data_IF_888065065135
#
_entry.id   IF_888065065135
#
_cell.length_a   1.000
_cell.length_b   1.000
_cell.length_c   1.000
_cell.angle_alpha   90.00
_cell.angle_beta   90.00
_cell.angle_gamma   90.00
#
_symmetry.space_group_name_H-M   'P 1'
#
loop_
_entity.id
_entity.type
_entity.pdbx_description
1 polymer ?
#
# COMPACT_ATOMS: atom_id res chain seq x y z
N UNK A 1 59.15 19.01 4.69
CA UNK A 1 56.97 19.05 3.74
C UNK A 1 56.09 17.38 3.69
N UNK A 2 55.36 17.67 5.10
CA UNK A 2 54.81 16.76 5.36
C UNK A 2 53.53 16.85 4.30
N UNK A 3 53.17 15.65 3.56
CA UNK A 3 51.35 15.49 2.75
C UNK A 3 51.34 14.36 3.56
N UNK A 4 50.08 14.82 4.43
CA UNK A 4 48.97 14.00 4.90
C UNK A 4 48.08 13.68 3.69
N UNK A 5 48.18 12.04 3.74
CA UNK A 5 47.31 11.47 2.47
C UNK A 5 45.79 11.17 3.40
N UNK A 6 44.47 11.96 3.01
CA UNK A 6 43.35 11.93 3.88
C UNK A 6 42.95 10.51 3.04
N UNK A 7 42.40 9.44 4.00
CA UNK A 7 41.92 8.47 3.69
C UNK A 7 40.20 8.52 3.65
N UNK A 8 39.77 8.30 2.36
CA UNK A 8 38.48 8.56 2.42
C UNK A 8 38.27 7.32 3.45
N UNK A 9 36.42 7.53 3.67
CA UNK A 9 35.96 6.23 4.63
C UNK A 9 34.97 5.32 3.43
N UNK A 10 35.94 3.92 3.34
CA UNK A 10 35.02 3.05 1.82
C UNK A 10 33.69 3.19 2.62
N UNK A 11 32.63 3.57 1.91
CA UNK A 11 31.17 3.41 1.92
C UNK A 11 31.33 1.65 1.75
N UNK A 12 30.29 0.95 2.28
CA UNK A 12 30.06 -0.11 1.99
C UNK A 12 29.13 -0.67 0.97
N UNK A 13 29.11 -1.50 0.21
CA UNK A 13 27.87 -1.27 -1.00
C UNK A 13 26.42 -1.68 -0.49
N UNK A 14 25.83 -0.65 -0.75
CA UNK A 14 24.22 -0.92 -0.24
C UNK A 14 23.64 -2.38 -0.78
N UNK A 15 23.08 -2.73 -0.59
CA UNK A 15 22.12 -4.15 -1.34
C UNK A 15 20.99 -4.28 -2.09
N UNK A 16 21.19 -4.26 -2.88
CA UNK A 16 20.67 -4.00 -3.90
C UNK A 16 19.00 -4.05 -3.74
N UNK A 17 18.42 -3.38 -3.73
CA UNK A 17 16.85 -3.18 -3.15
C UNK A 17 15.69 -4.14 -4.77
N UNK A 18 15.65 -4.96 -4.32
CA UNK A 18 15.30 -5.98 -5.16
C UNK A 18 13.35 -5.28 -5.30
N UNK A 19 13.07 -4.62 -4.68
CA UNK A 19 11.51 -4.00 -5.15
C UNK A 19 11.66 -3.16 -6.41
N UNK A 20 11.02 -3.53 -7.72
CA UNK A 20 10.83 -2.78 -8.77
C UNK A 20 9.70 -1.82 -8.02
N UNK A 21 10.13 -0.77 -8.29
CA UNK A 21 9.25 0.38 -7.42
C UNK A 21 7.84 0.14 -8.64
N UNK A 22 6.32 0.35 -7.49
CA UNK A 22 5.44 0.03 -8.26
C UNK A 22 5.55 1.10 -9.33
N UNK A 23 5.15 1.10 -10.45
CA UNK A 23 5.08 2.29 -11.56
C UNK A 23 3.48 2.62 -11.29
N UNK A 24 3.93 3.68 -10.22
CA UNK A 24 2.56 4.64 -9.51
C UNK A 24 2.83 5.44 -10.71
N UNK A 25 1.84 5.98 -11.67
CA UNK A 25 1.23 6.64 -12.48
C UNK A 25 0.87 7.70 -11.86
N UNK A 26 2.26 8.59 -11.20
CA UNK A 26 2.00 9.66 -10.60
C UNK A 26 1.71 10.93 -10.92
N UNK A 27 0.56 10.73 -11.67
CA UNK A 27 -0.17 11.96 -11.91
C UNK A 27 -0.20 12.99 -11.07
N UNK A 28 0.64 13.98 -11.17
CA UNK A 28 0.74 15.30 -10.06
C UNK A 28 -0.73 15.82 -10.48
N UNK A 29 -1.30 16.39 -9.71
CA UNK A 29 -2.33 16.91 -9.94
C UNK A 29 -1.71 18.27 -10.91
N UNK A 30 -2.55 18.59 -12.01
CA UNK A 30 -2.56 19.31 -13.55
C UNK A 30 -2.99 20.39 -12.75
N UNK A 31 -2.91 21.65 -11.94
CA UNK A 31 -3.58 23.03 -11.31
C UNK A 31 -3.88 23.18 -13.05
N UNK A 32 -5.66 23.37 -13.00
CA UNK A 32 -5.63 24.10 -14.17
C UNK A 32 -4.83 25.38 -14.86
N UNK A 33 -4.04 24.72 -15.96
CA UNK A 33 -3.13 25.79 -16.80
C UNK A 33 -3.79 25.96 -17.84
N UNK A 34 -4.37 27.20 -18.12
CA UNK A 34 -4.83 27.29 -19.62
C UNK A 34 -3.45 27.28 -20.86
N UNK A 35 -3.19 26.34 -21.21
CA UNK A 35 -2.59 25.92 -22.26
C UNK A 35 -2.41 24.66 -23.03
N UNK A 36 -2.56 24.49 -24.48
CA UNK A 36 -2.60 23.62 -25.11
C UNK A 36 -1.11 23.26 -25.45
N UNK A 37 -0.40 22.51 -23.86
CA UNK A 37 0.46 21.71 -23.59
C UNK A 37 0.11 20.54 -23.40
N UNK A 38 -0.24 19.32 -23.85
CA UNK A 38 -0.77 17.94 -23.59
C UNK A 38 0.95 17.44 -22.94
N UNK A 39 0.39 17.25 -21.78
CA UNK A 39 1.30 16.51 -20.69
C UNK A 39 2.65 14.97 -21.78
N UNK A 40 3.15 15.24 -22.32
CA UNK A 40 3.59 14.60 -23.32
C UNK A 40 4.18 13.21 -22.44
N UNK A 41 4.49 13.40 -21.35
CA UNK A 41 5.35 12.50 -20.25
C UNK A 41 4.38 11.44 -19.98
N UNK A 42 2.62 11.75 -19.32
CA UNK A 42 1.78 10.84 -19.26
C UNK A 42 1.65 10.13 -19.91
N UNK A 43 1.44 10.90 -21.48
CA UNK A 43 0.88 9.99 -22.31
C UNK A 43 1.86 8.83 -22.76
N UNK A 44 3.19 9.43 -23.21
CA UNK A 44 4.68 8.75 -23.56
C UNK A 44 4.79 7.44 -22.74
N UNK A 45 4.21 7.10 -21.35
CA UNK A 45 4.72 6.57 -20.51
C UNK A 45 3.21 5.06 -20.91
N UNK A 46 2.32 5.79 -21.28
CA UNK A 46 1.21 4.66 -21.41
C UNK A 46 1.14 3.94 -22.61
N UNK A 47 1.78 4.91 -23.59
CA UNK A 47 2.69 4.31 -25.12
C UNK A 47 3.41 3.24 -25.05
N UNK A 48 4.38 3.41 -24.18
CA UNK A 48 5.83 2.52 -23.87
C UNK A 48 5.35 1.10 -23.37
N UNK A 49 4.08 1.21 -22.29
CA UNK A 49 3.46 0.20 -21.64
C UNK A 49 2.59 -0.79 -22.83
N UNK A 50 1.79 -0.07 -23.37
CA UNK A 50 1.01 -0.82 -24.86
C UNK A 50 2.05 -2.03 -25.66
N UNK A 51 3.27 -2.09 -25.65
CA UNK A 51 4.37 -3.09 -25.80
C UNK A 51 4.47 -4.30 -25.41
N UNK A 52 4.13 -4.02 -23.67
CA UNK A 52 4.22 -5.34 -22.75
C UNK A 52 2.93 -5.67 -23.03
N UNK A 53 2.11 -5.12 -22.91
CA UNK A 53 0.26 -5.58 -22.91
C UNK A 53 -0.06 -6.11 -24.03
N UNK A 54 0.52 -5.67 -25.63
CA UNK A 54 0.14 -6.17 -26.72
C UNK A 54 0.78 -8.01 -26.84
N UNK A 55 1.80 -7.96 -25.90
CA UNK A 55 2.50 -9.05 -26.51
C UNK A 55 3.39 -9.26 -26.99
N UNK A 56 5.17 -8.66 -26.94
CA UNK A 56 6.37 -8.87 -27.45
C UNK A 56 7.13 -9.54 -26.88
N UNK A 57 8.23 -9.69 -27.58
CA UNK A 57 9.37 -10.40 -27.16
C UNK A 57 10.45 -9.22 -26.44
N UNK A 58 11.04 -9.38 -25.15
CA UNK A 58 11.39 -8.31 -24.80
C UNK A 58 13.20 -8.55 -24.09
N UNK A 59 14.16 -8.08 -24.54
CA UNK A 59 15.05 -8.65 -24.12
C UNK A 59 15.56 -7.66 -22.68
N UNK A 60 15.70 -8.71 -21.76
CA UNK A 60 16.09 -8.41 -20.56
C UNK A 60 17.58 -8.71 -20.05
N UNK A 61 18.34 -7.87 -19.29
CA UNK A 61 19.72 -8.08 -19.13
C UNK A 61 19.79 -8.89 -17.87
N UNK A 62 20.57 -10.50 -17.69
CA UNK A 62 20.36 -11.48 -16.78
C UNK A 62 21.33 -11.29 -15.89
N UNK A 63 21.46 -10.86 -14.58
CA UNK A 63 22.33 -10.68 -13.43
C UNK A 63 23.02 -9.54 -13.60
N UNK A 64 22.94 -8.24 -14.12
CA UNK A 64 23.19 -7.22 -14.41
C UNK A 64 23.22 -6.43 -12.91
N UNK A 65 23.99 -6.26 -11.96
CA UNK A 65 24.17 -5.11 -11.37
C UNK A 65 24.56 -4.07 -12.00
N UNK A 66 25.16 -3.84 -13.29
CA UNK A 66 26.10 -2.22 -13.73
C UNK A 66 25.43 -2.32 -15.03
N UNK A 67 25.42 -1.36 -15.42
CA UNK A 67 25.04 -0.74 -16.61
C UNK A 67 25.90 -1.05 -17.67
N UNK A 68 26.95 -1.88 -18.19
CA UNK A 68 28.03 -2.29 -18.21
C UNK A 68 27.33 -3.31 -19.34
N UNK A 69 27.84 -2.79 -21.02
CA UNK A 69 27.14 -3.38 -22.26
C UNK A 69 27.52 -4.99 -22.53
N UNK A 70 27.91 -6.11 -21.59
CA UNK A 70 28.31 -7.07 -21.55
C UNK A 70 27.60 -8.25 -20.95
N UNK A 71 26.33 -7.78 -20.47
CA UNK A 71 25.67 -8.64 -20.21
C UNK A 71 24.70 -9.95 -20.95
N UNK A 72 24.48 -10.74 -20.54
CA UNK A 72 23.62 -11.78 -21.58
C UNK A 72 22.42 -11.56 -21.45
N UNK A 73 21.87 -10.97 -22.64
CA UNK A 73 20.34 -10.80 -22.66
C UNK A 73 19.61 -12.36 -22.73
N UNK A 74 18.22 -12.23 -21.80
CA UNK A 74 17.76 -13.26 -22.21
C UNK A 74 16.53 -12.28 -22.63
N UNK A 75 15.51 -13.44 -23.99
CA UNK A 75 14.16 -12.78 -24.50
C UNK A 75 13.15 -13.16 -23.60
N UNK A 76 12.20 -12.60 -23.10
CA UNK A 76 11.36 -12.58 -22.35
C UNK A 76 10.11 -12.40 -23.28
N UNK A 77 9.26 -13.60 -23.40
CA UNK A 77 7.89 -13.55 -24.20
C UNK A 77 6.17 -13.05 -22.91
N UNK A 78 6.16 -11.64 -23.46
CA UNK A 78 5.31 -10.97 -22.19
C UNK A 78 3.67 -11.30 -22.85
N UNK A 79 3.36 -12.24 -23.97
CA UNK A 79 2.20 -12.49 -24.30
C UNK A 79 1.40 -13.03 -23.55
N UNK A 80 2.16 -14.64 -22.39
CA UNK A 80 0.85 -14.44 -21.55
C UNK A 80 0.94 -14.63 -19.91
N UNK A 81 1.58 -13.06 -20.06
CA UNK A 81 2.11 -12.48 -18.21
C UNK A 81 0.76 -11.89 -18.44
N UNK A 82 0.42 -12.20 -16.89
CA UNK A 82 -0.64 -11.14 -16.28
C UNK A 82 -1.06 -9.88 -15.97
N UNK A 83 -1.19 -8.90 -16.54
CA UNK A 83 -1.03 -7.77 -16.24
C UNK A 83 -2.25 -7.04 -15.49
N UNK A 84 -2.05 -6.48 -14.27
CA UNK A 84 -2.59 -5.83 -12.93
C UNK A 84 -2.26 -5.09 -12.71
N UNK A 85 -2.87 -3.58 -13.48
CA UNK A 85 -2.32 -2.42 -12.71
C UNK A 85 -3.63 -1.41 -12.42
N UNK A 86 -3.13 -1.01 -11.37
CA UNK A 86 -3.49 0.05 -9.98
C UNK A 86 -3.03 1.01 -10.02
N UNK A 87 -4.19 2.48 -9.49
CA UNK A 87 -3.59 3.42 -9.24
C UNK A 87 -4.67 4.23 -8.66
N UNK A 88 -3.96 5.47 -7.53
CA UNK A 88 -4.86 6.44 -7.03
C UNK A 88 -5.70 7.18 -8.37
N UNK A 89 -6.68 7.42 -8.40
CA UNK A 89 -7.42 8.28 -9.53
C UNK A 89 -7.36 9.67 -8.51
N UNK A 90 -7.09 10.56 -8.30
CA UNK A 90 -7.08 11.90 -7.47
C UNK A 90 -8.62 12.76 -8.42
N UNK A 91 -9.48 13.24 -8.34
CA UNK A 91 -10.65 14.14 -9.12
C UNK A 91 -11.31 13.08 -9.80
N UNK A 92 -10.82 11.82 -9.97
CA UNK A 92 -12.03 10.86 -10.64
C UNK A 92 -13.21 10.81 -10.48
N UNK A 93 -13.38 11.03 -9.14
CA UNK A 93 -15.02 11.15 -8.35
C UNK A 93 -15.85 12.72 -8.89
N UNK A 94 -15.15 13.48 -8.75
CA UNK A 94 -15.19 15.14 -9.75
C UNK A 94 -15.86 14.41 -11.10
N UNK A 95 -14.89 13.77 -12.00
CA UNK A 95 -15.60 13.59 -13.29
C UNK A 95 -16.62 12.41 -13.12
N UNK A 96 -17.00 11.61 -12.25
CA UNK A 96 -18.57 10.69 -12.33
C UNK A 96 -19.12 11.55 -11.92
N UNK A 97 -19.15 12.44 -10.73
CA UNK A 97 -19.89 13.43 -10.05
C UNK A 97 -20.98 14.15 -11.27
N UNK A 98 -19.65 15.23 -12.29
CA UNK A 98 -20.15 15.80 -13.60
C UNK A 98 -21.08 15.01 -14.20
N UNK A 99 -20.22 13.43 -14.80
CA UNK A 99 -21.53 12.48 -15.99
C UNK A 99 -22.82 12.71 -15.46
N UNK A 100 -23.01 12.32 -13.99
CA UNK A 100 -24.21 12.10 -13.27
C UNK A 100 -24.82 12.67 -13.45
N UNK A 101 -24.53 14.02 -12.85
CA UNK A 101 -25.73 15.12 -12.99
C UNK A 101 -25.96 15.96 -14.21
N UNK A 102 -25.18 15.70 -15.55
CA UNK A 102 -25.58 15.89 -16.52
C UNK A 102 -26.33 15.11 -16.86
N UNK A 103 -26.39 13.58 -16.39
CA UNK A 103 -27.76 13.04 -17.06
C UNK A 103 -28.61 13.22 -16.53
N UNK A 104 -28.75 13.34 -15.23
CA UNK A 104 -30.06 14.16 -14.74
C UNK A 104 -30.26 15.08 -14.59
N UNK A 105 -29.71 16.27 -15.02
CA UNK A 105 -29.92 17.48 -15.66
C UNK A 105 -31.77 17.82 -16.42
N UNK A 106 -31.65 16.38 -17.43
CA UNK A 106 -32.92 16.31 -18.31
C UNK A 106 -34.13 16.19 -17.45
N UNK A 107 -34.46 15.80 -16.00
CA UNK A 107 -35.17 15.77 -15.34
C UNK A 107 -35.27 16.16 -13.75
N UNK A 108 -35.93 16.96 -13.26
CA UNK A 108 -36.59 17.75 -12.37
C UNK A 108 -35.17 17.76 -11.56
N UNK A 109 -34.69 19.02 -10.66
CA UNK A 109 -33.44 19.04 -10.92
C UNK A 109 -32.48 19.70 -9.75
N UNK A 110 -33.37 19.68 -8.12
CA UNK A 110 -33.10 20.42 -7.30
C UNK A 110 -32.60 19.11 -6.12
N UNK A 111 -33.26 17.91 -6.03
CA UNK A 111 -32.95 17.15 -5.03
C UNK A 111 -32.11 15.71 -5.12
N UNK A 112 -31.33 15.76 -6.41
CA UNK A 112 -30.23 14.71 -6.93
C UNK A 112 -29.04 15.47 -6.94
N UNK A 113 -28.75 17.00 -6.40
CA UNK A 113 -27.16 17.46 -6.24
C UNK A 113 -27.09 16.74 -4.79
N UNK A 114 -27.61 16.83 -4.48
CA UNK A 114 -26.98 16.38 -2.65
C UNK A 114 -26.98 15.10 -2.70
N UNK A 115 -27.83 14.22 -3.40
CA UNK A 115 -27.81 12.26 -3.34
C UNK A 115 -26.37 12.20 -3.36
N UNK A 116 -25.46 12.86 -4.65
CA UNK A 116 -24.14 12.17 -5.15
C UNK A 116 -23.36 13.17 -4.13
N UNK A 117 -23.64 13.66 -3.03
CA UNK A 117 -22.33 14.78 -2.22
C UNK A 117 -22.27 13.87 -1.02
N UNK A 118 -23.62 12.74 -0.80
CA UNK A 118 -23.41 11.83 0.47
C UNK A 118 -23.05 10.49 0.19
N UNK A 119 -22.77 9.85 -1.00
CA UNK A 119 -23.09 8.72 -1.72
C UNK A 119 -21.08 8.35 -1.60
N UNK A 120 -20.86 7.47 -0.61
CA UNK A 120 -19.43 6.92 -0.18
C UNK A 120 -19.07 5.86 -1.27
N UNK A 121 -19.70 5.93 -2.36
CA UNK A 121 -18.54 4.74 -3.20
C UNK A 121 -19.32 4.94 -4.32
N UNK A 122 -18.32 6.20 -4.35
CA UNK A 122 -19.15 7.03 -6.31
C UNK A 122 -18.39 6.42 -7.12
N UNK A 123 -16.95 5.84 -6.46
CA UNK A 123 -16.24 5.27 -7.72
C UNK A 123 -16.37 3.71 -8.19
N UNK A 124 -17.83 3.11 -7.82
CA UNK A 124 -17.92 1.53 -8.36
C UNK A 124 -18.61 2.45 -9.80
N UNK A 125 -18.99 3.88 -10.07
CA UNK A 125 -19.74 4.11 -10.78
C UNK A 125 -18.97 4.14 -12.08
N UNK A 126 -17.58 4.30 -12.11
CA UNK A 126 -16.71 4.41 -12.97
C UNK A 126 -17.02 3.81 -14.10
N UNK A 127 -16.96 4.25 -16.02
CA UNK A 127 -16.95 3.79 -16.84
C UNK A 127 -15.51 4.56 -17.57
N UNK A 128 -15.69 3.75 -19.13
CA UNK A 128 -14.54 3.91 -19.46
C UNK A 128 -14.66 5.57 -20.20
N UNK A 129 -15.44 5.89 -20.50
CA UNK A 129 -15.28 7.50 -20.65
C UNK A 129 -14.96 8.37 -19.53
N UNK A 130 -15.09 8.02 -18.10
CA UNK A 130 -14.75 8.74 -17.32
C UNK A 130 -12.85 8.55 -17.26
N UNK A 131 -12.32 7.49 -17.08
CA UNK A 131 -11.04 7.29 -17.35
C UNK A 131 -10.58 7.93 -18.78
N UNK A 132 -11.31 8.09 -20.02
CA UNK A 132 -10.83 8.96 -20.93
C UNK A 132 -10.52 10.39 -20.53
N UNK A 133 -11.50 11.19 -19.97
CA UNK A 133 -11.70 12.26 -19.37
C UNK A 133 -10.76 12.24 -18.40
N UNK A 134 -10.08 11.51 -17.61
CA UNK A 134 -9.05 11.55 -16.69
C UNK A 134 -7.83 11.57 -17.23
N UNK A 135 -7.84 11.22 -18.96
CA UNK A 135 -6.38 11.34 -19.57
C UNK A 135 -5.81 10.03 -19.69
N UNK A 136 -6.54 8.71 -19.20
CA UNK A 136 -6.36 7.48 -19.79
C UNK A 136 -6.13 7.35 -21.51
N UNK A 137 -5.73 6.89 -21.99
CA UNK A 137 -5.38 6.62 -23.81
C UNK A 137 -6.55 5.73 -23.98
N UNK A 138 -6.71 5.67 -25.17
CA UNK A 138 -8.56 4.39 -25.60
C UNK A 138 -7.41 2.94 -25.78
N UNK A 139 -6.59 3.07 -26.45
CA UNK A 139 -5.55 2.14 -26.59
C UNK A 139 -5.43 1.44 -25.43
N UNK A 140 -4.74 2.21 -24.40
CA UNK A 140 -4.26 1.43 -23.18
C UNK A 140 -5.91 0.99 -22.33
N UNK A 141 -7.12 1.55 -22.48
CA UNK A 141 -7.71 1.11 -21.71
C UNK A 141 -8.50 -0.15 -22.69
N UNK A 142 -8.24 -0.07 -23.91
CA UNK A 142 -8.69 -1.41 -24.43
C UNK A 142 -7.75 -2.64 -24.53
N UNK A 143 -6.68 -2.61 -23.74
CA UNK A 143 -6.15 -3.95 -23.18
C UNK A 143 -5.90 -4.06 -21.95
N UNK A 144 -6.98 -3.09 -21.66
CA UNK A 144 -6.99 -3.68 -20.18
C UNK A 144 -8.41 -3.49 -19.75
N UNK A 145 -9.13 -4.86 -20.63
CA UNK A 145 -10.84 -4.50 -20.23
C UNK A 145 -11.63 -4.79 -19.12
N UNK A 146 -11.46 -5.42 -18.11
CA UNK A 146 -11.41 -5.59 -16.65
C UNK A 146 -11.00 -4.01 -16.01
N UNK A 147 -12.24 -3.52 -15.54
CA UNK A 147 -12.10 -3.05 -14.80
C UNK A 147 -13.20 -2.42 -13.56
N UNK A 148 -12.56 -2.46 -11.99
CA UNK A 148 -12.67 -2.97 -10.80
C UNK A 148 -12.52 -1.81 -10.31
N UNK A 149 -12.86 -1.65 -8.99
CA UNK A 149 -13.04 -0.54 -8.12
C UNK A 149 -12.97 -0.92 -6.40
N UNK A 150 -11.94 -0.48 -6.01
CA UNK A 150 -11.59 -1.00 -4.43
C UNK A 150 -12.48 0.34 -3.50
N UNK A 151 -13.47 -0.31 -2.57
CA UNK A 151 -13.78 -0.30 -1.80
C UNK A 151 -13.34 0.81 -0.53
N UNK A 152 -13.77 1.87 -0.28
CA UNK A 152 -12.82 2.71 1.17
C UNK A 152 -12.67 1.17 2.38
N UNK A 153 -11.67 1.13 3.13
CA UNK A 153 -11.07 0.35 4.48
C UNK A 153 -12.42 0.75 5.43
N UNK A 154 -12.90 -0.03 6.10
CA UNK A 154 -14.16 -0.24 7.04
C UNK A 154 -12.86 -0.63 8.17
N UNK A 155 -12.99 -0.10 9.93
CA UNK A 155 -12.54 -0.81 10.67
C UNK A 155 -11.88 -2.44 10.68
N UNK A 156 -13.43 -3.01 10.30
CA UNK A 156 -13.19 -4.44 10.00
C UNK A 156 -12.32 -5.23 9.17
N UNK A 157 -12.69 -4.93 8.12
CA UNK A 157 -11.59 -4.87 7.04
C UNK A 157 -9.89 -4.62 6.94
N UNK A 158 -9.76 -3.49 8.12
CA UNK A 158 -8.17 -3.35 8.59
C UNK A 158 -8.04 -4.01 9.52
N UNK A 159 -9.04 -4.84 10.99
CA UNK A 159 -8.88 -5.66 11.42
C UNK A 159 -8.21 -7.24 10.66
N UNK A 160 -9.17 -7.21 9.66
CA UNK A 160 -8.98 -8.64 8.54
C UNK A 160 -7.34 -8.39 8.09
N UNK A 161 -7.03 -7.14 7.61
CA UNK A 161 -5.82 -7.26 7.20
C UNK A 161 -4.71 -7.30 8.34
N UNK A 162 -4.79 -7.28 9.62
CA UNK A 162 -4.24 -7.50 10.19
C UNK A 162 -3.77 -8.65 10.60
N UNK A 163 -5.00 -9.47 10.28
CA UNK A 163 -4.92 -11.40 10.42
C UNK A 163 -4.67 -12.10 9.74
N UNK A 164 -5.34 -11.73 8.68
CA UNK A 164 -5.52 -13.09 7.76
C UNK A 164 -4.53 -13.25 6.55
N UNK A 165 -3.79 -11.74 6.28
CA UNK A 165 -2.88 -12.63 4.77
C UNK A 165 -1.62 -13.50 5.78
N UNK A 166 -1.33 -14.08 4.29
CA UNK A 166 -0.10 -14.99 5.10
C UNK A 166 0.62 -14.35 5.58
N UNK A 167 1.75 -13.00 5.08
CA UNK A 167 2.29 -12.16 5.43
C UNK A 167 1.95 -10.70 6.57
N UNK A 168 0.56 -10.95 7.12
CA UNK A 168 0.38 -10.28 7.98
C UNK A 168 1.47 -9.52 8.63
N UNK A 169 1.28 -8.47 9.36
CA UNK A 169 2.59 -7.62 9.78
C UNK A 169 2.30 -8.20 11.33
N UNK A 170 0.73 -8.69 12.07
CA UNK A 170 1.47 -9.42 13.21
C UNK A 170 1.90 -10.34 13.37
N UNK A 171 1.27 -11.57 12.18
CA UNK A 171 2.48 -12.85 12.29
C UNK A 171 3.69 -12.87 12.17
N UNK A 172 4.12 -11.25 11.46
CA UNK A 172 5.65 -11.46 11.47
C UNK A 172 6.12 -11.19 12.77
N UNK A 173 5.84 -10.43 13.65
CA UNK A 173 6.40 -9.75 14.89
C UNK A 173 5.86 -11.04 15.70
N UNK A 174 5.14 -11.95 15.34
CA UNK A 174 5.19 -13.45 16.39
C UNK A 174 6.10 -13.88 15.63
N UNK A 175 6.65 -14.53 14.78
CA UNK A 175 7.54 -14.77 14.40
C UNK A 175 8.61 -14.59 14.87
N UNK A 176 8.99 -13.14 15.13
CA UNK A 176 10.37 -12.35 15.70
C UNK A 176 10.53 -13.02 16.78
N UNK A 177 9.39 -12.79 17.85
CA UNK A 177 9.55 -13.38 19.03
C UNK A 177 9.69 -14.91 19.54
N UNK A 178 8.98 -15.30 18.76
CA UNK A 178 9.18 -17.18 18.71
C UNK A 178 10.40 -17.88 18.65
N UNK A 179 11.54 -17.00 18.18
CA UNK A 179 12.81 -17.32 18.27
C UNK A 179 13.43 -17.21 19.27
N UNK A 180 13.19 -16.22 20.50
CA UNK A 180 13.23 -15.81 21.80
C UNK A 180 12.45 -16.79 23.04
N UNK A 181 11.45 -17.81 22.15
CA UNK A 181 10.32 -18.67 22.91
C UNK A 181 9.61 -18.01 23.69
N UNK A 182 9.05 -16.60 23.05
CA UNK A 182 8.12 -15.80 23.73
C UNK A 182 6.95 -15.73 22.67
N UNK A 183 5.50 -16.37 23.06
CA UNK A 183 4.41 -15.88 22.51
C UNK A 183 3.55 -14.62 22.46
N UNK A 184 3.34 -13.85 21.38
CA UNK A 184 2.82 -12.84 21.27
C UNK A 184 1.61 -12.51 20.54
N UNK A 185 0.37 -12.13 21.61
CA UNK A 185 -1.00 -12.31 21.68
C UNK A 185 -1.67 -11.38 21.69
N UNK A 186 -2.41 -10.77 20.81
CA UNK A 186 -3.13 -9.80 20.39
C UNK A 186 -4.40 -9.66 20.77
N UNK A 187 -5.53 -8.84 21.91
CA UNK A 187 -6.65 -9.16 22.07
C UNK A 187 -7.48 -8.51 21.24
N UNK A 188 -9.15 -8.76 21.11
CA UNK A 188 -9.74 -8.70 19.91
C UNK A 188 -9.82 -6.80 20.02
N UNK A 189 -10.00 -6.36 21.66
CA UNK A 189 -10.33 -4.95 21.48
C UNK A 189 -8.55 -4.43 21.19
N UNK A 190 -7.64 -4.98 21.42
CA UNK A 190 -6.40 -4.31 20.84
C UNK A 190 -6.39 -3.76 19.45
N UNK A 191 -6.86 -4.86 18.58
CA UNK A 191 -6.87 -4.91 17.09
C UNK A 191 -7.58 -3.93 16.73
N UNK A 192 -9.25 -3.58 17.43
CA UNK A 192 -9.70 -3.02 16.99
C UNK A 192 -9.45 -1.39 17.51
N UNK A 193 -8.78 -1.17 18.25
CA UNK A 193 -7.81 0.05 18.93
C UNK A 193 -6.94 0.11 17.76
N UNK A 194 -6.15 -0.42 17.37
CA UNK A 194 -5.15 -0.18 16.26
C UNK A 194 -5.95 -0.16 14.98
N UNK A 195 -6.99 -0.35 14.79
CA UNK A 195 -8.03 -0.23 13.17
C UNK A 195 -8.30 1.31 13.41
N UNK A 196 -8.87 1.40 14.62
CA UNK A 196 -9.49 2.87 15.00
C UNK A 196 -8.56 4.06 15.04
N UNK A 197 -7.24 3.87 15.47
CA UNK A 197 -5.98 4.52 14.98
C UNK A 197 -5.99 4.88 13.59
N UNK A 198 -5.86 3.72 12.81
CA UNK A 198 -5.38 3.98 11.59
C UNK A 198 -6.86 4.52 10.37
N UNK A 199 -7.98 4.71 10.90
CA UNK A 199 -9.10 5.09 10.56
C UNK A 199 -8.49 6.43 10.76
N UNK A 200 -8.14 7.39 11.49
CA UNK A 200 -7.81 8.86 11.70
C UNK A 200 -6.60 9.42 10.88
N UNK A 201 -5.92 8.38 10.78
CA UNK A 201 -4.54 8.84 9.47
C UNK A 201 -5.29 8.77 8.37
N UNK A 202 -5.25 9.31 7.38
CA UNK A 202 -5.83 9.93 6.23
C UNK A 202 -5.10 8.68 5.26
N UNK A 203 -4.03 7.79 5.73
CA UNK A 203 -3.07 6.89 5.01
C UNK A 203 -3.48 5.67 4.85
N UNK A 204 -4.78 5.46 5.17
CA UNK A 204 -5.27 3.82 5.35
C UNK A 204 -4.72 2.61 6.00
N UNK A 205 -4.51 1.96 5.00
CA UNK A 205 -4.05 0.65 5.60
C UNK A 205 -2.41 0.96 5.85
N UNK A 206 -1.70 1.85 5.13
CA UNK A 206 -0.47 2.05 5.60
C UNK A 206 0.24 2.33 6.82
N UNK A 207 -1.10 3.10 7.90
CA UNK A 207 -0.74 3.75 8.82
C UNK A 207 -0.76 2.33 9.68
N UNK A 208 -1.49 1.47 9.35
CA UNK A 208 -1.47 0.28 10.46
C UNK A 208 0.09 -0.28 11.05
N UNK A 209 1.00 -0.16 10.16
CA UNK A 209 2.20 -0.60 9.85
C UNK A 209 3.22 0.01 10.69
N UNK A 210 2.88 1.28 10.87
CA UNK A 210 3.83 2.87 11.73
C UNK A 210 3.31 2.61 13.25
N UNK A 211 1.66 2.39 13.05
CA UNK A 211 1.24 2.14 14.47
C UNK A 211 1.62 1.09 15.10
N UNK A 212 1.48 0.12 14.85
CA UNK A 212 2.44 -1.24 15.37
C UNK A 212 4.04 -1.00 15.44
N UNK A 213 4.70 -0.47 14.71
CA UNK A 213 6.20 -0.21 15.37
C UNK A 213 6.19 0.71 15.86
N UNK A 214 5.48 1.38 16.74
CA UNK A 214 5.31 2.57 17.81
C UNK A 214 5.30 1.79 19.12
N UNK A 215 4.74 0.87 18.89
CA UNK A 215 4.53 0.47 20.34
C UNK A 215 5.24 -1.19 20.54
N UNK A 216 5.39 -1.81 19.43
CA UNK A 216 6.37 -3.21 19.15
C UNK A 216 8.05 -2.83 19.83
N UNK A 217 8.22 -1.84 18.96
CA UNK A 217 9.99 -1.31 19.30
C UNK A 217 10.35 -1.34 20.45
N UNK A 218 9.17 -1.09 21.76
CA UNK A 218 9.56 -0.83 23.32
C UNK A 218 9.70 -3.07 23.66
N UNK A 219 8.74 -3.39 23.21
CA UNK A 219 8.61 -4.90 23.32
C UNK A 219 9.56 -5.44 23.17
N UNK A 220 9.97 -5.24 21.36
CA UNK A 220 11.10 -6.25 20.80
C UNK A 220 12.56 -6.10 21.49
N UNK A 221 12.99 -4.73 22.24
CA UNK A 221 14.02 -4.50 23.02
C UNK A 221 14.10 -4.72 24.29
N UNK A 222 12.66 -4.99 24.77
CA UNK A 222 13.00 -5.05 26.78
C UNK A 222 12.40 -7.23 26.89
N UNK A 223 11.83 -7.50 26.42
CA UNK A 223 11.05 -8.77 25.97
C UNK A 223 12.73 -9.67 26.34
N UNK A 224 13.51 -9.16 25.12
CA UNK A 224 14.10 -11.00 25.17
C UNK A 224 15.52 -10.55 26.11
N UNK A 225 15.07 -9.77 27.27
CA UNK A 225 16.16 -9.44 28.24
C UNK A 225 15.73 -10.51 28.98
N UNK A 226 14.74 -10.62 29.47
CA UNK A 226 14.26 -11.53 30.44
C UNK A 226 13.60 -12.66 30.09
N UNK A 227 14.52 -14.53 30.42
CA UNK A 227 14.20 -15.73 29.30
C UNK A 227 12.76 -16.22 30.29
N UNK A 228 12.44 -15.52 31.63
CA UNK A 228 11.31 -16.51 32.01
C UNK A 228 10.00 -16.06 31.64
N UNK A 229 9.83 -15.13 30.57
CA UNK A 229 9.06 -14.44 29.92
C UNK A 229 8.21 -15.60 28.75
N UNK A 230 6.94 -16.17 29.07
CA UNK A 230 6.58 -16.65 27.99
C UNK A 230 5.52 -16.28 27.36
N UNK A 231 4.82 -15.73 27.65
CA UNK A 231 3.42 -14.64 26.83
C UNK A 231 3.20 -13.56 26.76
N UNK A 232 3.64 -12.79 25.97
CA UNK A 232 2.89 -11.28 26.08
C UNK A 232 1.71 -11.40 25.29
N UNK A 233 0.97 -10.00 25.97
CA UNK A 233 -0.41 -9.85 25.30
C UNK A 233 -0.76 -8.76 25.67
N UNK A 234 -1.28 -8.18 23.92
CA UNK A 234 -1.19 -6.66 23.73
C UNK A 234 -2.56 -6.60 23.85
N UNK A 235 -2.84 -5.11 25.29
CA UNK A 235 -4.15 -4.94 25.16
C UNK A 235 -4.36 -3.43 24.50
N UNK A 236 -5.21 -3.11 24.72
CA UNK A 236 -5.82 -2.24 24.21
C UNK A 236 -5.50 -0.76 25.04
N UNK A 237 -5.54 -0.71 26.34
CA UNK A 237 -4.50 0.27 27.26
C UNK A 237 -3.00 0.21 26.73
N UNK A 238 -2.39 -1.14 26.53
CA UNK A 238 -1.03 -0.39 25.67
C UNK A 238 -0.39 0.34 24.72
N UNK A 239 -2.06 -0.05 23.37
CA UNK A 239 -2.28 0.44 22.25
C UNK A 239 -2.47 1.85 22.59
N UNK A 240 -3.16 2.35 23.45
CA UNK A 240 -3.40 3.97 23.47
C UNK A 240 -2.68 4.89 24.31
N UNK A 241 -1.56 3.53 24.90
CA UNK A 241 -0.75 4.58 25.99
C UNK A 241 -0.88 4.49 27.05
N UNK A 242 -1.85 4.15 27.73
CA UNK A 242 -2.25 4.49 28.89
C UNK A 242 -2.04 3.33 29.89
N UNK A 243 -1.56 1.87 29.93
CA UNK A 243 -1.01 0.47 30.53
C UNK A 243 -0.33 0.11 30.03
N UNK A 244 0.36 -0.95 30.74
CA UNK A 244 1.94 -1.72 29.87
C UNK A 244 0.95 -3.21 29.38
N UNK A 245 1.92 -4.01 28.72
CA UNK A 245 1.59 -5.01 28.19
C UNK A 245 1.28 -6.20 29.51
N UNK A 246 0.43 -7.24 28.71
CA UNK A 246 -0.05 -8.13 29.98
C UNK A 246 1.28 -9.09 29.68
N UNK A 247 2.21 -9.69 30.70
CA UNK A 247 3.12 -10.63 30.24
C UNK A 247 2.80 -11.83 31.68
N UNK A 248 2.99 -12.59 30.64
CA UNK A 248 2.93 -14.11 31.97
C UNK A 248 4.40 -14.85 31.65
N UNK A 249 4.78 -15.06 32.90
CA UNK A 249 5.85 -15.30 33.21
C UNK A 249 5.99 -17.40 32.70
N UNK A 250 7.01 -17.90 32.05
CA UNK A 250 7.05 -19.47 31.77
C UNK A 250 6.60 -19.88 33.22
N UNK A 251 5.73 -21.53 32.62
CA UNK A 251 5.04 -22.23 33.96
C UNK A 251 3.64 -21.57 34.57
N UNK A 252 3.61 -20.44 34.43
CA UNK A 252 2.01 -19.92 34.84
C UNK A 252 1.23 -20.11 33.81
N UNK A 253 0.45 -20.69 34.52
CA UNK A 253 -0.94 -21.12 33.95
C UNK A 253 -2.13 -19.96 33.63
N UNK A 254 -2.28 -20.08 32.43
CA UNK A 254 -3.54 -18.96 32.30
C UNK A 254 -4.33 -18.66 32.86
N UNK A 255 -4.96 -17.63 33.98
CA UNK A 255 -5.46 -17.79 34.43
C UNK A 255 -7.17 -17.65 33.29
N UNK A 256 -7.93 -17.88 33.83
CA UNK A 256 -9.42 -17.90 32.26
C UNK A 256 -9.84 -16.57 32.95
N UNK A 257 -10.10 -15.32 31.84
CA UNK A 257 -10.28 -14.43 31.81
C UNK A 257 -11.76 -14.43 31.59
N UNK A 258 -12.40 -14.16 32.91
CA UNK A 258 -13.77 -14.22 33.08
C UNK A 258 -14.61 -12.64 32.43
N UNK A 259 -15.36 -14.22 30.97
CA UNK A 259 -15.89 -13.39 30.17
C UNK A 259 -17.30 -12.06 30.75
#
# INVERSE_FOLDING_TARGET
PNVLSKSRPVTSPAKPDMSLPPLLLRQETAKKRNSSQRDVSGESVQQGLLKLLEGSEVEVPVGANSKNAMVPLTTVNTKNILFICGGAFPDLENIIKERLNKQSSMGFIADLKDKYDKEKNLISKVTVEDLRKFGMIPEFIGRLPIIFTLQGLDEEMLVQILREPKNAILKQYQKLLSLDEVKLEFSEDALHAIAAKAMKKDTGARALRSIIEEFMLDIMYEIPKDDNIGIVTITKEYVEGTGAPMITMRGQAKLPVSS
#
